data_IF_413790154226
#
_entry.id   IF_413790154226
#
_cell.length_a   1.000
_cell.length_b   1.000
_cell.length_c   1.000
_cell.angle_alpha   90.00
_cell.angle_beta   90.00
_cell.angle_gamma   90.00
#
_symmetry.space_group_name_H-M   'P 1'
#
loop_
_entity.id
_entity.type
_entity.pdbx_description
1 polymer ?
#
# COMPACT_ATOMS: atom_id res chain seq x y z
N UNK A 1 -20.06 55.50 -3.28
CA UNK A 1 -19.82 55.65 -1.70
C UNK A 1 -19.61 54.78 -0.73
N UNK A 2 -18.98 54.84 -0.08
CA UNK A 2 -18.94 54.54 1.11
C UNK A 2 -18.37 52.54 1.68
N UNK A 3 -17.11 52.41 1.55
CA UNK A 3 -16.55 52.39 3.42
C UNK A 3 -16.75 52.24 4.52
N UNK A 4 -16.93 51.38 5.10
CA UNK A 4 -17.06 51.20 6.79
C UNK A 4 -18.19 50.63 7.28
N UNK A 5 -18.09 49.49 8.19
CA UNK A 5 -18.87 49.07 9.30
C UNK A 5 -18.44 47.46 9.08
N UNK A 6 -18.47 46.58 10.13
CA UNK A 6 -17.93 47.11 11.76
C UNK A 6 -17.91 45.48 12.08
N UNK A 7 -16.30 45.08 12.67
CA UNK A 7 -16.16 45.34 14.19
C UNK A 7 -16.59 44.03 14.97
N UNK A 8 -15.75 43.36 15.50
CA UNK A 8 -16.39 43.18 16.90
C UNK A 8 -15.94 41.56 16.96
N UNK A 9 -15.44 41.28 18.45
CA UNK A 9 -14.96 39.66 19.15
C UNK A 9 -14.93 38.67 18.45
N UNK A 10 -13.32 38.28 18.92
CA UNK A 10 -12.58 38.63 20.08
C UNK A 10 -12.87 37.04 20.60
N UNK A 11 -11.42 36.44 20.66
CA UNK A 11 -10.83 35.25 21.96
C UNK A 11 -9.62 35.49 21.46
N UNK A 12 -8.63 35.99 22.79
CA UNK A 12 -7.62 35.76 22.90
C UNK A 12 -7.59 34.21 24.13
N UNK A 13 -7.03 33.03 23.55
CA UNK A 13 -6.63 32.15 24.72
C UNK A 13 -5.78 31.19 24.11
N UNK A 14 -4.18 31.44 24.42
CA UNK A 14 -3.62 31.06 25.02
C UNK A 14 -3.75 28.99 24.83
N UNK A 15 -2.58 28.68 24.75
CA UNK A 15 -2.27 27.28 24.54
C UNK A 15 -0.86 26.95 23.44
N UNK A 16 0.17 27.05 24.31
CA UNK A 16 1.30 26.61 23.83
C UNK A 16 1.69 25.19 23.13
N UNK A 17 2.34 25.07 22.05
CA UNK A 17 2.73 24.25 21.58
C UNK A 17 3.60 23.89 20.60
N UNK A 18 5.13 23.78 21.25
CA UNK A 18 6.31 23.96 19.80
C UNK A 18 6.34 23.29 18.82
N UNK A 19 6.33 23.58 17.63
CA UNK A 19 6.64 23.11 16.27
C UNK A 19 7.77 23.92 15.49
N UNK A 20 9.38 23.81 15.30
CA UNK A 20 9.92 22.64 15.24
C UNK A 20 10.53 22.86 13.87
N UNK A 21 11.10 23.67 13.77
CA UNK A 21 11.68 24.44 12.68
C UNK A 21 13.54 24.78 12.85
N UNK A 22 13.71 23.39 12.69
CA UNK A 22 15.37 23.18 12.05
C UNK A 22 15.41 21.27 12.26
N UNK A 23 14.65 21.32 11.54
CA UNK A 23 15.08 19.72 10.90
C UNK A 23 15.98 20.43 9.92
N UNK A 24 17.50 19.63 10.88
CA UNK A 24 18.49 19.28 10.78
C UNK A 24 18.72 18.64 9.16
N UNK A 25 18.70 18.59 8.20
CA UNK A 25 19.31 18.05 6.89
C UNK A 25 20.56 17.32 7.54
N UNK A 26 20.45 16.16 8.33
CA UNK A 26 21.14 15.33 8.60
C UNK A 26 20.55 14.29 7.48
N UNK A 27 20.50 14.28 6.32
CA UNK A 27 20.74 13.23 5.41
C UNK A 27 21.51 12.15 5.96
N UNK A 28 20.99 11.56 7.18
CA UNK A 28 21.27 10.03 7.52
C UNK A 28 20.68 9.45 5.67
N UNK A 29 21.56 9.70 5.64
CA UNK A 29 21.50 8.48 4.07
C UNK A 29 21.04 6.81 4.93
N UNK A 30 19.16 7.01 4.91
CA UNK A 30 19.06 5.98 6.15
C UNK A 30 19.25 4.21 5.24
N UNK A 31 20.25 3.82 5.73
CA UNK A 31 20.69 2.51 5.84
C UNK A 31 19.91 1.68 4.99
N UNK A 32 20.50 1.71 3.31
CA UNK A 32 20.01 1.33 2.29
C UNK A 32 18.97 -0.40 2.65
N UNK A 33 19.74 -1.05 3.58
CA UNK A 33 18.86 -2.07 4.04
C UNK A 33 17.94 -2.00 4.82
N UNK A 34 17.62 -0.81 5.80
CA UNK A 34 16.52 -1.09 6.46
C UNK A 34 15.33 -0.23 5.56
N UNK A 35 15.19 0.54 4.35
CA UNK A 35 14.28 0.79 3.70
C UNK A 35 13.99 -0.30 2.82
N UNK A 36 14.85 -1.24 2.44
CA UNK A 36 14.88 -2.33 1.26
C UNK A 36 13.87 -3.34 2.07
N UNK A 37 14.12 -3.98 3.61
CA UNK A 37 13.42 -4.71 3.87
C UNK A 37 12.10 -4.60 4.51
N UNK A 38 11.92 -3.20 5.23
CA UNK A 38 10.54 -2.75 4.59
C UNK A 38 9.15 -2.92 3.65
N UNK A 39 9.80 -2.73 2.50
CA UNK A 39 9.29 -2.18 1.19
C UNK A 39 9.20 -4.10 0.99
N UNK A 40 10.13 -5.02 1.51
CA UNK A 40 9.56 -6.75 0.85
C UNK A 40 9.12 -7.20 2.16
N UNK A 41 8.52 -6.53 3.23
CA UNK A 41 7.24 -7.14 4.33
C UNK A 41 6.32 -6.18 3.93
N UNK A 42 6.07 -5.24 3.26
CA UNK A 42 5.26 -4.14 2.26
C UNK A 42 4.56 -5.84 1.12
N UNK A 43 5.51 -5.93 0.15
CA UNK A 43 4.66 -6.51 -0.53
C UNK A 43 4.64 -7.95 -0.38
N UNK A 44 5.37 -8.42 0.95
CA UNK A 44 4.69 -9.94 1.39
C UNK A 44 3.30 -9.87 1.83
N UNK A 45 3.27 -8.71 2.32
CA UNK A 45 2.23 -8.61 3.37
C UNK A 45 0.61 -8.13 2.08
N UNK A 46 0.76 -7.25 1.01
CA UNK A 46 0.00 -7.47 -0.21
C UNK A 46 -0.44 -8.70 -1.13
N UNK A 47 0.71 -9.29 -0.77
CA UNK A 47 1.06 -10.94 -1.78
C UNK A 47 0.00 -11.96 -1.15
N UNK A 48 -0.12 -12.00 0.48
CA UNK A 48 -0.96 -12.55 1.28
C UNK A 48 -2.50 -12.09 1.26
N UNK A 49 -2.89 -11.02 1.24
CA UNK A 49 -3.99 -10.12 0.95
C UNK A 49 -4.80 -10.47 -0.76
N UNK A 50 -3.71 -10.24 -1.15
CA UNK A 50 -4.78 -10.79 -2.70
C UNK A 50 -4.79 -12.25 -2.90
N UNK A 51 -3.80 -13.26 -2.24
CA UNK A 51 -3.70 -14.78 -1.81
C UNK A 51 -5.44 -14.54 -1.27
N UNK A 52 -5.73 -14.49 -0.20
CA UNK A 52 -6.74 -14.38 0.64
C UNK A 52 -7.97 -14.02 -0.31
N UNK A 53 -7.69 -12.74 -1.10
CA UNK A 53 -9.23 -12.63 -1.88
C UNK A 53 -9.02 -13.37 -3.08
N UNK A 54 -8.24 -14.39 -3.44
CA UNK A 54 -8.31 -15.06 -4.61
C UNK A 54 -8.88 -16.44 -3.71
N UNK A 55 -8.96 -16.92 -2.74
CA UNK A 55 -9.67 -17.87 -2.09
C UNK A 55 -11.09 -17.62 -2.03
N UNK A 56 -11.27 -16.55 -1.24
CA UNK A 56 -12.57 -16.02 -1.34
C UNK A 56 -13.53 -16.19 -2.52
N UNK A 57 -13.08 -15.31 -3.39
CA UNK A 57 -13.04 -15.91 -5.11
C UNK A 57 -13.65 -17.02 -5.66
N UNK A 58 -12.88 -18.38 -5.35
CA UNK A 58 -12.90 -19.28 -5.14
C UNK A 58 -13.85 -20.43 -4.99
N UNK A 59 -14.20 -19.96 -3.45
CA UNK A 59 -15.38 -20.03 -2.71
C UNK A 59 -16.41 -19.45 -2.56
N UNK A 60 -16.67 -18.12 -3.48
CA UNK A 60 -17.80 -17.67 -4.38
C UNK A 60 -17.86 -18.30 -5.51
N UNK A 61 -17.45 -18.87 -6.48
CA UNK A 61 -17.57 -19.62 -7.68
C UNK A 61 -18.46 -20.77 -7.08
N UNK A 62 -17.75 -21.35 -6.54
CA UNK A 62 -18.32 -22.84 -6.07
C UNK A 62 -19.89 -22.61 -5.25
N UNK A 63 -20.27 -21.50 -4.60
CA UNK A 63 -21.65 -21.55 -4.10
C UNK A 63 -22.44 -20.64 -5.27
N UNK A 64 -21.87 -20.16 -6.24
CA UNK A 64 -22.55 -19.33 -7.54
C UNK A 64 -22.79 -20.88 -8.29
N UNK A 65 -22.37 -21.53 -8.17
CA UNK A 65 -22.63 -22.77 -8.84
C UNK A 65 -23.44 -23.79 -8.77
N UNK A 66 -23.43 -24.10 -7.26
CA UNK A 66 -24.60 -24.39 -6.45
C UNK A 66 -25.85 -23.31 -6.54
N UNK A 67 -25.98 -22.61 -6.68
CA UNK A 67 -27.26 -21.97 -6.78
C UNK A 67 -27.42 -21.57 -8.37
N UNK A 68 -27.03 -22.66 -9.30
CA UNK A 68 -27.01 -22.38 -10.58
C UNK A 68 -26.88 -20.93 -11.32
N UNK A 69 -26.17 -20.02 -10.21
CA UNK A 69 -26.11 -18.80 -11.21
C UNK A 69 -24.64 -18.96 -12.00
N UNK A 70 -25.63 -19.51 -13.44
CA UNK A 70 -24.20 -19.67 -14.45
C UNK A 70 -23.74 -17.98 -14.56
N UNK A 71 -24.54 -16.84 -14.63
CA UNK A 71 -23.68 -15.47 -15.43
C UNK A 71 -22.77 -14.89 -14.41
N UNK A 72 -22.79 -14.98 -13.00
CA UNK A 72 -22.80 -15.04 -11.70
C UNK A 72 -20.84 -15.39 -11.47
N UNK A 73 -21.38 -17.10 -12.28
CA UNK A 73 -20.10 -18.13 -11.56
C UNK A 73 -18.87 -17.26 -12.97
N UNK A 74 -19.76 -17.50 -13.71
CA UNK A 74 -18.55 -16.64 -15.11
C UNK A 74 -18.16 -15.58 -14.93
N UNK A 75 -18.95 -14.56 -13.99
CA UNK A 75 -18.16 -13.44 -13.87
C UNK A 75 -16.96 -13.02 -12.61
N UNK A 76 -17.28 -13.87 -12.02
CA UNK A 76 -16.51 -14.70 -11.16
C UNK A 76 -15.23 -15.46 -11.40
N UNK A 77 -15.49 -16.40 -12.32
CA UNK A 77 -14.43 -16.99 -12.95
C UNK A 77 -13.42 -15.80 -13.69
N UNK A 78 -13.84 -14.79 -14.09
CA UNK A 78 -12.66 -13.88 -15.21
C UNK A 78 -12.14 -13.11 -14.06
N UNK A 79 -13.03 -12.10 -12.79
CA UNK A 79 -12.44 -12.39 -12.15
C UNK A 79 -11.06 -12.98 -11.36
N UNK A 80 -11.16 -14.13 -10.97
CA UNK A 80 -10.40 -15.34 -10.76
C UNK A 80 -9.33 -15.52 -11.65
N UNK A 81 -9.23 -15.08 -13.09
CA UNK A 81 -7.84 -15.49 -13.85
C UNK A 81 -7.48 -14.32 -13.50
N UNK A 82 -7.90 -13.11 -13.67
CA UNK A 82 -7.37 -11.29 -13.31
C UNK A 82 -6.35 -11.92 -12.17
N UNK A 83 -6.74 -12.10 -10.99
CA UNK A 83 -6.39 -11.72 -10.04
C UNK A 83 -5.35 -12.77 -9.91
N UNK A 84 -5.38 -13.85 -10.41
CA UNK A 84 -4.25 -14.62 -10.52
C UNK A 84 -2.76 -14.53 -11.46
N UNK A 85 -3.48 -13.64 -12.05
CA UNK A 85 -2.42 -13.08 -13.15
C UNK A 85 -1.25 -12.12 -11.93
N UNK A 86 -2.10 -11.33 -11.69
CA UNK A 86 -1.72 -9.97 -10.88
C UNK A 86 -0.89 -10.71 -9.47
N UNK A 87 -1.23 -11.82 -9.29
CA UNK A 87 -0.22 -12.50 -7.86
C UNK A 87 1.05 -13.04 -8.17
N UNK A 88 0.67 -13.86 -9.74
CA UNK A 88 2.10 -14.32 -10.28
C UNK A 88 3.35 -12.83 -11.20
N UNK A 89 2.62 -11.77 -11.31
CA UNK A 89 3.31 -10.34 -11.14
C UNK A 89 4.06 -10.25 -9.68
N UNK A 90 3.26 -9.99 -8.42
CA UNK A 90 3.60 -9.69 -7.43
C UNK A 90 4.70 -10.85 -6.83
N UNK A 91 4.23 -11.84 -7.05
CA UNK A 91 5.64 -13.11 -6.80
C UNK A 91 6.66 -12.75 -7.45
N UNK A 92 6.63 -12.37 -8.76
CA UNK A 92 7.52 -11.83 -9.43
C UNK A 92 8.59 -11.05 -8.82
N UNK A 93 7.77 -9.92 -9.07
CA UNK A 93 8.32 -8.49 -8.27
C UNK A 93 8.91 -8.62 -6.68
N UNK A 94 8.28 -9.53 -5.91
CA UNK A 94 8.63 -9.85 -4.77
C UNK A 94 10.47 -10.54 -4.99
N UNK A 95 10.31 -11.42 -5.70
CA UNK A 95 11.65 -12.56 -6.01
C UNK A 95 12.57 -11.71 -6.38
N UNK A 96 12.52 -10.57 -7.49
CA UNK A 96 13.51 -9.63 -7.95
C UNK A 96 13.69 -8.98 -7.01
N UNK A 97 13.07 -8.57 -6.07
CA UNK A 97 13.62 -7.23 -4.95
C UNK A 97 14.21 -8.14 -4.14
N UNK A 98 13.96 -9.48 -3.42
CA UNK A 98 14.28 -10.23 -2.96
C UNK A 98 15.86 -10.35 -3.45
N UNK A 99 16.41 -11.07 -4.48
CA UNK A 99 17.34 -11.21 -5.89
C UNK A 99 17.93 -9.92 -6.10
N UNK A 100 17.49 -9.13 -5.95
CA UNK A 100 18.40 -7.80 -6.53
C UNK A 100 18.76 -6.81 -5.86
N UNK A 101 17.94 -7.01 -4.74
CA UNK A 101 18.94 -6.66 -3.08
C UNK A 101 20.23 -7.50 -2.75
N UNK A 102 20.62 -8.26 -3.19
CA UNK A 102 21.71 -8.86 -2.87
C UNK A 102 22.98 -8.60 -3.65
N UNK A 103 22.42 -8.20 -5.02
CA UNK A 103 23.65 -8.28 -6.25
C UNK A 103 24.51 -6.57 -5.87
N UNK A 104 23.62 -5.52 -4.73
CA UNK A 104 24.70 -4.24 -4.54
C UNK A 104 25.07 -5.23 -3.35
N UNK A 105 24.63 -6.10 -2.22
CA UNK A 105 25.50 -6.43 -1.24
C UNK A 105 27.13 -7.05 -1.85
N UNK A 106 26.82 -7.70 -2.96
CA UNK A 106 28.24 -8.34 -3.56
C UNK A 106 29.46 -7.80 -4.26
N UNK A 107 28.62 -6.02 -4.51
CA UNK A 107 30.00 -5.25 -5.46
C UNK A 107 30.33 -4.05 -4.38
N UNK A 108 30.13 -4.19 -2.98
CA UNK A 108 31.16 -3.48 -1.59
C UNK A 108 32.13 -4.29 -0.87
N UNK A 109 32.66 -4.62 -1.99
CA UNK A 109 34.13 -5.51 -1.78
C UNK A 109 35.61 -4.81 -2.46
#
# INVERSE_FOLDING_TARGET
MNRWMATMAGILLIGSVAAGAQASTDRVSAPYPLTHNRTIAQMREHLNHEEIAQHRLEERIVTLKSHHDRAGAIRAAQQLRSKTADIAGLKSELHDAMTNGKGYQSRTH
#
